data_IF_059701721457
#
_entry.id   IF_059701721457
#
_cell.length_a   1.000
_cell.length_b   1.000
_cell.length_c   1.000
_cell.angle_alpha   90.00
_cell.angle_beta   90.00
_cell.angle_gamma   90.00
#
_symmetry.space_group_name_H-M   'P 1'
#
loop_
_entity.id
_entity.type
_entity.pdbx_description
1 polymer ?
#
# COMPACT_ATOMS: atom_id res chain seq x y z
N UNK A 1 -8.23 -3.27 30.95
CA UNK A 1 -8.90 -4.71 29.95
C UNK A 1 -9.22 -3.41 28.67
N UNK A 2 -8.24 -3.29 27.66
CA UNK A 2 -8.70 -2.46 26.61
C UNK A 2 -9.15 -3.65 25.63
N UNK A 3 -10.14 -3.77 25.09
CA UNK A 3 -10.11 -4.48 23.83
C UNK A 3 -10.47 -3.76 22.70
N UNK A 4 -9.07 -3.52 22.27
CA UNK A 4 -8.26 -3.04 20.86
C UNK A 4 -9.07 -4.17 20.20
N UNK A 5 -10.13 -4.98 19.62
CA UNK A 5 -9.77 -6.28 18.54
C UNK A 5 -8.75 -5.99 17.62
N UNK A 6 -8.10 -6.49 17.27
CA UNK A 6 -7.55 -6.58 16.45
C UNK A 6 -7.33 -7.36 15.51
N UNK A 7 -8.88 -6.66 14.67
CA UNK A 7 -9.52 -7.47 13.26
C UNK A 7 -8.75 -6.87 12.16
N UNK A 8 -8.78 -7.87 10.93
CA UNK A 8 -8.21 -7.67 9.72
C UNK A 8 -8.94 -6.86 9.28
N UNK A 9 -7.79 -6.10 8.35
CA UNK A 9 -8.73 -4.84 7.53
C UNK A 9 -9.23 -5.19 6.16
N UNK A 10 -10.47 -4.91 5.54
CA UNK A 10 -10.98 -5.34 4.24
C UNK A 10 -10.41 -4.45 3.61
N UNK A 11 -10.16 -5.00 2.56
CA UNK A 11 -8.66 -4.36 1.07
C UNK A 11 -9.67 -5.21 -0.33
N UNK A 12 -10.45 -4.30 -0.82
CA UNK A 12 -10.45 -4.61 -2.27
C UNK A 12 -9.68 -5.25 -3.08
N UNK A 13 -8.84 -5.96 -3.36
CA UNK A 13 -7.78 -6.39 -4.44
C UNK A 13 -8.67 -6.55 -6.14
N UNK A 14 -7.72 -5.46 -6.94
CA UNK A 14 -7.45 -5.47 -8.22
C UNK A 14 -6.60 -6.13 -8.91
N UNK A 15 -5.90 -7.10 -9.52
CA UNK A 15 -5.29 -7.33 -9.94
C UNK A 15 -5.24 -7.25 -12.06
N UNK A 16 -5.13 -6.14 -12.46
CA UNK A 16 -4.66 -6.14 -14.21
C UNK A 16 -3.63 -6.70 -14.63
N UNK A 17 -2.59 -7.40 -13.56
CA UNK A 17 -1.49 -7.79 -14.21
C UNK A 17 -1.37 -9.49 -14.17
N UNK A 18 -0.93 -9.80 -15.14
CA UNK A 18 -0.87 -11.66 -15.52
C UNK A 18 0.47 -12.34 -14.83
N UNK A 19 1.55 -11.21 -14.94
CA UNK A 19 2.74 -11.64 -14.45
C UNK A 19 2.98 -12.98 -13.21
N UNK A 20 4.23 -13.31 -13.25
CA UNK A 20 4.34 -14.41 -12.14
C UNK A 20 4.65 -13.33 -10.72
N UNK A 21 4.92 -12.12 -11.14
CA UNK A 21 5.44 -11.26 -9.94
C UNK A 21 3.96 -10.39 -8.82
N UNK A 22 3.13 -10.23 -9.81
CA UNK A 22 1.65 -9.69 -9.28
C UNK A 22 1.20 -10.73 -8.81
N UNK A 23 0.96 -12.22 -9.11
CA UNK A 23 0.59 -13.24 -8.54
C UNK A 23 0.95 -13.80 -7.19
N UNK A 24 2.70 -14.11 -6.99
CA UNK A 24 3.37 -13.88 -5.73
C UNK A 24 2.89 -12.91 -4.77
N UNK A 25 2.51 -11.15 -5.37
CA UNK A 25 2.64 -10.31 -4.32
C UNK A 25 1.06 -10.33 -3.91
N UNK A 26 -0.06 -10.69 -4.98
CA UNK A 26 -1.43 -11.19 -4.52
C UNK A 26 -1.48 -11.94 -2.86
N UNK A 27 -0.47 -13.39 -3.54
CA UNK A 27 -0.74 -14.28 -2.28
C UNK A 27 -0.31 -14.18 -1.26
N UNK A 28 1.15 -13.36 -1.19
CA UNK A 28 1.64 -12.30 0.10
C UNK A 28 0.70 -11.34 0.73
N UNK A 29 -0.19 -10.48 0.11
CA UNK A 29 -1.08 -10.13 0.65
C UNK A 29 -2.39 -10.67 1.37
N UNK A 30 -2.75 -11.83 0.96
CA UNK A 30 -3.90 -12.90 1.25
C UNK A 30 -3.23 -13.54 2.54
N UNK A 31 -2.01 -13.65 2.50
CA UNK A 31 -1.53 -14.25 3.90
C UNK A 31 -1.34 -13.58 4.85
N UNK A 32 -1.47 -12.55 4.69
CA UNK A 32 -1.43 -11.15 5.99
C UNK A 32 -2.61 -10.67 6.75
N UNK A 33 -1.84 -11.43 7.78
CA UNK A 33 -2.73 -11.60 8.85
C UNK A 33 -4.06 -10.26 9.38
N UNK A 34 -3.31 -9.04 9.46
CA UNK A 34 -3.91 -7.79 9.43
C UNK A 34 -4.94 -7.48 8.20
N UNK A 35 -5.06 -8.19 7.15
CA UNK A 35 -5.59 -7.89 5.62
C UNK A 35 -6.31 -9.32 5.60
N UNK A 36 -8.10 -8.53 5.38
CA UNK A 36 -8.62 -9.52 4.71
C UNK A 36 -9.04 -8.84 3.10
N UNK A 37 -8.01 -10.10 2.47
CA UNK A 37 -8.31 -9.57 1.03
C UNK A 37 -9.50 -10.14 0.19
N UNK A 38 -9.97 -9.01 -0.31
CA UNK A 38 -11.57 -8.96 -1.16
C UNK A 38 -11.15 -9.18 -2.42
N UNK A 39 -10.73 -10.09 -3.31
CA UNK A 39 -10.62 -10.08 -4.68
C UNK A 39 -11.58 -10.03 -5.73
N UNK A 40 -11.41 -8.77 -6.21
CA UNK A 40 -12.19 -8.28 -7.57
C UNK A 40 -11.61 -8.30 -8.68
N UNK A 41 -12.52 -9.02 -9.54
CA UNK A 41 -11.86 -9.21 -11.34
C UNK A 41 -12.13 -8.04 -12.39
N UNK A 42 -12.51 -6.55 -11.40
CA UNK A 42 -13.32 -5.51 -12.34
C UNK A 42 -12.22 -4.17 -11.48
N UNK A 43 -11.88 -3.22 -12.21
CA UNK A 43 -11.76 -2.48 -11.29
C UNK A 43 -12.69 -1.18 -10.83
N UNK A 44 -13.29 -1.14 -11.88
CA UNK A 44 -14.13 -0.20 -11.81
C UNK A 44 -15.61 -0.77 -10.67
N UNK A 45 -15.86 -1.79 -10.57
CA UNK A 45 -16.67 -2.67 -9.17
C UNK A 45 -16.21 -2.36 -7.95
N UNK A 46 -14.39 -2.70 -7.72
CA UNK A 46 -13.37 -2.10 -7.05
C UNK A 46 -13.50 -0.87 -6.21
N UNK A 47 -13.70 0.30 -7.49
CA UNK A 47 -13.45 1.84 -7.11
C UNK A 47 -14.98 1.95 -6.63
N UNK A 48 -16.13 1.84 -7.38
CA UNK A 48 -17.51 2.11 -6.89
C UNK A 48 -17.75 1.36 -5.61
N UNK A 49 -17.35 -0.10 -5.44
CA UNK A 49 -17.58 -0.57 -3.68
C UNK A 49 -17.08 0.42 -2.58
N UNK A 50 -15.79 1.35 -2.75
CA UNK A 50 -15.19 2.10 -2.35
C UNK A 50 -15.72 3.39 -2.11
N UNK A 51 -16.45 3.43 -3.24
CA UNK A 51 -17.31 5.10 -3.36
C UNK A 51 -18.80 4.85 -2.99
N UNK A 52 -19.11 3.77 -2.79
CA UNK A 52 -20.25 3.50 -2.27
C UNK A 52 -20.34 3.40 -0.37
N UNK A 53 -19.42 3.22 0.18
CA UNK A 53 -18.60 2.88 1.25
C UNK A 53 -18.65 1.70 1.84
N UNK A 54 -19.42 1.09 0.82
CA UNK A 54 -19.19 -0.58 0.93
C UNK A 54 -17.56 -1.22 1.78
N UNK A 55 -16.33 -0.58 1.43
CA UNK A 55 -15.19 -1.16 1.73
C UNK A 55 -14.19 0.31 1.80
N UNK A 56 -13.40 0.51 2.74
CA UNK A 56 -12.63 1.30 3.01
C UNK A 56 -11.41 2.04 2.02
N UNK A 57 -10.93 1.05 1.72
CA UNK A 57 -10.14 0.82 0.23
C UNK A 57 -9.80 -0.27 -0.08
N UNK A 58 -9.33 -0.07 -1.40
CA UNK A 58 -9.08 -0.90 -2.67
C UNK A 58 -7.48 -1.35 -3.35
N UNK A 59 -6.97 -1.82 -3.41
CA UNK A 59 -5.81 -1.42 -4.18
C UNK A 59 -5.39 -2.37 -5.40
N UNK A 60 -5.11 -1.95 -6.31
CA UNK A 60 -5.05 -2.72 -7.77
C UNK A 60 -3.73 -2.26 -8.42
N UNK A 61 -3.25 -3.32 -8.48
CA UNK A 61 -2.49 -3.91 -9.61
C UNK A 61 -2.29 -3.73 -11.13
N UNK A 62 -1.98 -3.18 -11.45
CA UNK A 62 -2.24 -2.53 -13.10
C UNK A 62 -1.09 -3.41 -13.45
N UNK A 63 -1.43 -3.05 -15.39
CA UNK A 63 -0.91 -4.03 -16.05
C UNK A 63 0.61 -3.46 -16.05
N UNK A 64 1.47 -4.31 -16.56
CA UNK A 64 3.07 -4.04 -16.76
C UNK A 64 3.36 -3.73 -15.62
N UNK A 65 2.88 -4.15 -14.42
CA UNK A 65 3.54 -4.18 -12.89
C UNK A 65 4.78 -4.71 -13.04
N UNK A 66 4.79 -6.51 -13.20
CA UNK A 66 6.02 -7.22 -13.64
C UNK A 66 7.11 -6.46 -14.21
N UNK A 67 6.61 -5.86 -15.51
CA UNK A 67 7.67 -5.26 -16.36
C UNK A 67 8.22 -4.16 -15.73
N UNK A 68 7.70 -3.33 -14.81
CA UNK A 68 8.08 -1.97 -14.13
C UNK A 68 9.08 -2.41 -13.20
N UNK A 69 8.88 -3.72 -12.42
CA UNK A 69 10.06 -4.12 -11.47
C UNK A 69 11.07 -4.47 -12.07
N UNK A 70 10.95 -5.52 -12.91
CA UNK A 70 11.84 -5.84 -14.37
C UNK A 70 13.22 -4.58 -14.71
N UNK A 71 12.29 -3.97 -14.84
CA UNK A 71 13.47 -2.61 -15.52
C UNK A 71 13.24 -1.44 -14.59
N UNK A 72 13.62 -1.85 -13.38
CA UNK A 72 13.72 -0.56 -12.59
C UNK A 72 12.58 0.71 -12.54
N UNK A 73 11.20 0.70 -12.92
CA UNK A 73 10.34 1.68 -13.44
C UNK A 73 9.78 1.43 -12.21
N UNK A 74 9.09 2.96 -11.62
CA UNK A 74 7.90 2.83 -10.81
C UNK A 74 7.06 1.56 -10.82
N UNK A 75 6.63 1.28 -9.65
CA UNK A 75 5.61 0.13 -9.70
C UNK A 75 4.73 0.87 -10.37
N UNK A 76 3.58 -0.45 -11.24
CA UNK A 76 2.25 0.53 -11.76
C UNK A 76 1.22 -0.16 -10.57
N UNK A 77 0.98 0.42 -9.04
CA UNK A 77 -0.06 -0.15 -8.54
C UNK A 77 0.00 1.37 -7.61
N UNK A 78 -1.72 1.31 -7.22
CA UNK A 78 -2.37 2.28 -7.11
C UNK A 78 -3.35 2.11 -5.65
N UNK A 79 -3.23 2.84 -4.65
CA UNK A 79 -4.06 2.66 -3.36
C UNK A 79 -5.41 3.44 -3.66
N UNK A 80 -7.02 3.00 -3.72
CA UNK A 80 -8.14 3.89 -3.95
C UNK A 80 -8.29 4.07 -2.25
N UNK A 81 -8.97 4.83 -1.73
CA UNK A 81 -9.70 4.63 -0.03
C UNK A 81 -10.71 5.79 0.12
N UNK A 82 -11.47 6.00 0.62
CA UNK A 82 -12.72 6.54 1.19
C UNK A 82 -12.08 7.58 2.19
N UNK A 83 -11.91 8.57 1.49
CA UNK A 83 -11.32 10.13 2.48
C UNK A 83 -12.52 10.15 3.90
N UNK A 84 -13.64 9.63 4.07
CA UNK A 84 -14.41 10.11 5.21
C UNK A 84 -14.02 8.85 6.51
N UNK A 85 -13.33 8.37 5.93
CA UNK A 85 -12.75 6.87 7.06
C UNK A 85 -11.27 6.78 7.06
N UNK A 86 -10.81 8.16 7.47
CA UNK A 86 -9.17 8.39 7.46
C UNK A 86 -8.06 7.21 8.26
N UNK A 87 -8.96 6.96 9.45
CA UNK A 87 -8.37 6.39 10.43
C UNK A 87 -8.16 4.85 10.36
N UNK A 88 -9.46 3.96 9.77
CA UNK A 88 -9.43 2.74 9.43
C UNK A 88 -8.61 2.57 8.19
N UNK A 89 -8.48 3.56 7.02
CA UNK A 89 -7.76 3.95 6.15
C UNK A 89 -6.23 3.73 6.48
N UNK A 90 -5.74 4.34 7.39
CA UNK A 90 -4.16 4.27 8.08
C UNK A 90 -3.71 3.27 8.32
N UNK A 91 -4.69 2.41 9.05
CA UNK A 91 -4.65 0.99 9.14
C UNK A 91 -4.35 -0.19 8.50
N UNK A 92 -5.22 0.28 7.62
CA UNK A 92 -5.25 -0.64 5.81
C UNK A 92 -4.20 -0.57 5.32
N UNK A 93 -3.55 0.98 4.84
CA UNK A 93 -2.48 1.38 4.12
C UNK A 93 -1.19 0.83 5.31
N UNK A 94 -1.15 0.59 6.39
CA UNK A 94 -0.01 0.72 7.22
C UNK A 94 0.41 -0.95 6.69
N UNK A 95 -1.22 -1.81 7.02
CA UNK A 95 -0.88 -3.04 7.11
C UNK A 95 -0.49 -3.29 5.37
N UNK A 96 -0.98 -2.75 4.89
CA UNK A 96 -0.94 -2.84 3.09
C UNK A 96 0.91 -2.79 2.44
N UNK A 97 1.06 -1.82 3.58
CA UNK A 97 2.88 -1.73 2.98
C UNK A 97 3.72 -2.26 3.79
N UNK A 98 3.26 -2.66 4.84
CA UNK A 98 4.50 -3.27 5.81
C UNK A 98 4.17 -5.03 4.77
N UNK A 99 3.41 -5.43 4.00
CA UNK A 99 3.79 -6.38 3.08
C UNK A 99 4.28 -5.96 1.27
N UNK A 100 4.05 -4.83 0.99
CA UNK A 100 4.65 -4.25 -0.50
C UNK A 100 5.84 -3.78 -0.82
N UNK A 101 5.91 -3.24 0.64
CA UNK A 101 6.82 -2.45 0.28
C UNK A 101 8.13 -3.77 0.77
N UNK A 102 8.52 -4.65 1.46
CA UNK A 102 9.20 -5.76 2.09
C UNK A 102 9.24 -6.88 0.30
N UNK A 103 8.01 -6.56 -0.32
CA UNK A 103 7.86 -7.42 -1.34
C UNK A 103 8.72 -6.64 -2.38
N UNK A 104 8.27 -5.70 -2.75
CA UNK A 104 9.19 -4.49 -3.47
C UNK A 104 10.69 -4.88 -3.00
N UNK A 105 11.26 -4.63 -2.17
CA UNK A 105 12.33 -4.82 -1.61
C UNK A 105 13.35 -6.07 -2.31
N UNK A 106 12.83 -7.37 -2.02
CA UNK A 106 12.82 -8.74 -2.52
C UNK A 106 12.82 -8.95 -3.20
N UNK A 107 12.40 -8.63 -4.58
CA UNK A 107 12.45 -8.26 -5.56
C UNK A 107 13.21 -8.00 -6.79
N UNK A 108 14.02 -6.62 -5.49
CA UNK A 108 15.06 -5.38 -6.27
C UNK A 108 16.33 -6.43 -6.03
N UNK A 109 17.38 -6.82 -6.31
CA UNK A 109 18.83 -7.37 -6.26
C UNK A 109 19.64 -5.93 -6.53
N UNK A 110 19.18 -4.56 -6.72
CA UNK A 110 20.06 -3.48 -6.54
C UNK A 110 18.67 -2.34 -5.71
N UNK A 111 19.13 -2.07 -4.66
CA UNK A 111 17.87 -1.42 -3.51
C UNK A 111 18.60 -0.07 -2.94
N UNK A 112 18.51 0.80 -3.46
CA UNK A 112 18.96 2.20 -2.85
C UNK A 112 18.14 3.39 -3.01
N UNK A 113 16.66 2.51 -4.05
CA UNK A 113 15.85 3.95 -4.20
C UNK A 113 14.77 3.83 -3.44
N UNK A 114 14.46 2.70 -2.53
CA UNK A 114 13.49 2.21 -2.07
C UNK A 114 12.91 2.54 -0.85
N UNK A 115 14.14 2.65 0.08
CA UNK A 115 14.08 3.48 1.51
C UNK A 115 13.67 4.40 1.35
N UNK A 116 13.96 5.50 0.75
CA UNK A 116 14.26 6.55 0.93
C UNK A 116 12.80 6.76 0.53
N UNK A 117 11.94 6.74 -0.52
CA UNK A 117 10.73 6.73 -1.29
C UNK A 117 9.84 5.79 -0.06
N UNK A 118 9.92 5.03 0.91
CA UNK A 118 9.32 4.51 1.91
C UNK A 118 8.90 5.76 3.11
N UNK A 119 10.31 6.24 3.46
CA UNK A 119 10.31 7.31 4.30
C UNK A 119 9.58 8.59 3.62
N UNK A 120 9.73 9.55 2.30
CA UNK A 120 9.11 10.21 1.98
C UNK A 120 7.53 9.55 1.92
N UNK A 121 6.98 8.41 1.69
CA UNK A 121 5.44 8.39 1.61
C UNK A 121 4.76 8.83 3.01
N UNK A 122 5.74 7.44 3.73
CA UNK A 122 5.30 8.25 5.45
C UNK A 122 4.83 9.20 6.31
N UNK A 123 5.96 10.03 5.70
CA UNK A 123 5.87 11.58 6.00
C UNK A 123 5.04 12.00 5.29
N UNK A 124 5.19 12.26 3.77
CA UNK A 124 3.89 12.68 3.06
C UNK A 124 2.72 12.43 3.87
N UNK A 125 2.50 11.30 3.92
CA UNK A 125 1.13 10.93 4.45
C UNK A 125 0.69 11.14 5.92
N UNK A 126 1.27 10.66 6.94
CA UNK A 126 1.27 10.18 7.70
C UNK A 126 1.74 11.18 8.66
N UNK A 127 3.02 12.47 8.77
CA UNK A 127 3.48 13.43 9.70
C UNK A 127 2.91 13.80 10.42
N UNK A 128 1.50 14.50 10.32
CA UNK A 128 0.61 14.85 10.61
C UNK A 128 -0.68 14.32 11.68
N UNK A 129 -0.37 13.20 11.01
CA UNK A 129 -2.10 11.98 11.17
C UNK A 129 -1.50 11.41 12.69
N UNK A 130 -0.18 10.49 12.60
CA UNK A 130 0.34 9.80 13.71
C UNK A 130 1.24 10.60 14.88
N UNK A 131 1.39 10.12 16.19
CA UNK A 131 2.58 10.99 16.89
C UNK A 131 3.84 10.53 16.43
N UNK A 132 4.79 11.38 16.35
CA UNK A 132 5.68 11.41 15.94
C UNK A 132 6.96 10.47 16.77
N UNK A 133 6.58 9.55 17.79
CA UNK A 133 7.61 8.51 18.37
C UNK A 133 6.87 7.61 17.60
N UNK A 134 5.69 7.25 16.87
CA UNK A 134 5.25 5.85 16.15
C UNK A 134 5.76 6.58 14.81
N UNK A 135 6.31 7.51 14.12
CA UNK A 135 6.64 7.61 12.54
C UNK A 135 8.29 7.27 12.89
N UNK A 136 9.24 7.65 13.94
CA UNK A 136 10.30 7.32 14.50
C UNK A 136 10.32 5.72 14.41
N UNK A 137 9.62 5.39 14.95
CA UNK A 137 9.76 3.91 15.10
C UNK A 137 9.55 3.06 13.52
N UNK A 138 8.54 3.32 13.13
CA UNK A 138 8.30 3.17 11.73
C UNK A 138 9.69 2.70 11.28
N UNK A 139 10.51 4.46 10.79
CA UNK A 139 11.81 4.80 9.84
C UNK A 139 12.80 3.59 10.51
N UNK A 140 12.96 3.57 12.09
CA UNK A 140 13.88 2.92 12.35
C UNK A 140 13.65 1.49 12.04
N UNK A 141 12.34 0.78 12.14
CA UNK A 141 12.14 -0.94 11.85
C UNK A 141 12.43 -0.87 10.00
N UNK A 142 12.33 0.09 9.18
CA UNK A 142 12.44 0.25 7.75
C UNK A 142 14.26 0.34 8.02
N UNK A 143 15.06 0.91 8.30
CA UNK A 143 16.37 0.90 8.34
C UNK A 143 16.99 0.21 8.99
N UNK A 144 16.99 -0.39 9.83
CA UNK A 144 16.88 -1.72 10.19
C UNK A 144 16.73 -3.10 9.32
N UNK A 145 15.58 -2.76 8.28
CA UNK A 145 15.87 -3.77 7.68
C UNK A 145 16.49 -3.86 6.26
N UNK A 146 16.84 -2.14 5.65
CA UNK A 146 17.76 -1.73 4.17
C UNK A 146 19.03 -1.79 4.83
N UNK A 147 19.32 -1.78 5.83
CA UNK A 147 20.83 -1.47 6.06
C UNK A 147 22.13 -2.63 5.14
N UNK A 148 22.13 -2.29 4.03
CA UNK A 148 23.28 -2.84 3.25
C UNK A 148 23.58 -1.82 2.46
N UNK A 149 25.26 -1.22 2.61
CA UNK A 149 25.37 -0.05 2.20
C UNK A 149 25.08 0.02 0.85
N UNK A 150 24.57 1.55 0.69
CA UNK A 150 24.77 2.42 -0.61
C UNK A 150 24.29 3.66 -1.17
N UNK A 151 24.80 4.80 -1.29
CA UNK A 151 24.10 5.93 -1.72
C UNK A 151 22.96 6.12 -2.85
N UNK A 152 21.78 6.68 -2.44
CA UNK A 152 20.71 7.48 -2.87
C UNK A 152 20.61 8.14 -4.23
N UNK A 153 19.70 6.92 -5.10
CA UNK A 153 19.51 8.21 -6.18
C UNK A 153 17.60 8.34 -6.40
N UNK A 154 17.24 9.80 -6.55
CA UNK A 154 16.28 10.22 -6.19
C UNK A 154 15.29 9.82 -7.79
N UNK A 155 14.15 9.25 -7.26
CA UNK A 155 12.54 10.00 -7.52
C UNK A 155 11.55 8.82 -7.88
N UNK A 156 10.25 9.80 -7.40
CA UNK A 156 8.88 8.99 -7.20
C UNK A 156 8.65 7.41 -6.77
N UNK A 157 7.60 7.83 -5.98
CA UNK A 157 7.47 6.90 -4.61
C UNK A 157 6.53 5.64 -5.89
N UNK A 158 7.07 4.49 -4.79
CA UNK A 158 6.27 3.35 -5.84
C UNK A 158 5.02 2.54 -6.26
N UNK A 159 4.21 3.28 -5.20
CA UNK A 159 2.78 3.66 -5.18
C UNK A 159 1.69 4.94 -4.91
N UNK A 160 0.77 4.92 -6.17
CA UNK A 160 0.06 6.25 -6.62
C UNK A 160 -1.38 6.27 -5.42
N UNK A 161 -1.13 7.06 -4.55
CA UNK A 161 -2.59 7.26 -3.84
C UNK A 161 -3.26 8.24 -4.25
N UNK A 162 -4.91 7.12 -4.24
CA UNK A 162 -5.76 8.14 -5.05
C UNK A 162 -6.73 8.43 -3.74
N UNK A 163 -7.32 9.60 -3.16
CA UNK A 163 -8.24 9.66 -2.26
C UNK A 163 -10.24 9.55 -3.67
N UNK A 164 -10.80 8.66 -3.24
CA UNK A 164 -12.24 8.70 -3.21
C UNK A 164 -12.69 9.04 -2.10
N UNK A 165 -13.57 10.66 -2.85
CA UNK A 165 -14.57 11.05 -2.03
C UNK A 165 -15.57 10.16 -2.28
N UNK A 166 -16.61 9.84 -1.67
CA UNK A 166 -17.87 9.42 -1.27
C UNK A 166 -18.99 10.24 -1.80
N UNK A 167 -19.73 10.51 -3.20
CA UNK A 167 -20.95 11.14 -3.34
C UNK A 167 -21.35 11.18 -1.98
N UNK A 168 -21.89 12.45 -0.91
CA UNK A 168 -22.47 12.97 -0.23
C UNK A 168 -23.61 13.13 -1.21
N UNK A 169 -24.57 12.26 -0.91
CA UNK A 169 -26.37 12.47 -1.51
C UNK A 169 -26.69 13.94 -1.06
N UNK A 170 -26.59 14.98 -2.04
CA UNK A 170 -26.91 16.00 -2.70
C UNK A 170 -28.64 15.52 -2.07
N UNK A 171 -29.63 16.53 -1.15
CA UNK A 171 -30.61 16.48 -1.15
C UNK A 171 -31.33 16.66 -3.08
#
# INVERSE_FOLDING_TARGET
DNGVTDRPQDLVLCNEDNSLLSKKLVKALEQEKGLHVISSLDQNKGKKAVLDGDYTAMFLIQEGFGDSIQHNKTASLVFFYDESRKMEMGLTQQALMGIVMPFLGNQAGQMQIHEMQIHEFIDKNYVNELPREIIDEIHQDIELQFSEDTEPNTNASPIKTQALSVKKNMP
#
